data_IF_918016794288
#
_entry.id   IF_918016794288
#
_cell.length_a   1.000
_cell.length_b   1.000
_cell.length_c   1.000
_cell.angle_alpha   90.00
_cell.angle_beta   90.00
_cell.angle_gamma   90.00
#
_symmetry.space_group_name_H-M   'P 1'
#
loop_
_entity.id
_entity.type
_entity.pdbx_description
1 polymer ?
#
# COMPACT_ATOMS: atom_id res chain seq x y z
N UNK A 1 -5.73 66.44 2.24
CA UNK A 1 -6.04 65.48 1.10
C UNK A 1 -5.33 64.18 1.78
N UNK A 2 -4.99 63.48 2.67
CA UNK A 2 -3.86 62.93 3.10
C UNK A 2 -5.53 61.34 3.34
N UNK A 3 -6.83 61.01 3.37
CA UNK A 3 -7.30 59.93 3.22
C UNK A 3 -7.86 59.31 2.22
N UNK A 4 -8.15 59.74 1.08
CA UNK A 4 -8.66 59.37 0.01
C UNK A 4 -7.52 58.65 -0.56
N UNK A 5 -6.17 59.46 -0.66
CA UNK A 5 -5.25 58.73 -1.12
C UNK A 5 -4.49 57.84 0.09
N UNK A 6 -5.11 57.67 1.31
CA UNK A 6 -4.83 56.07 2.12
C UNK A 6 -5.45 54.95 1.58
N UNK A 7 -6.69 55.09 1.39
CA UNK A 7 -7.56 54.00 1.10
C UNK A 7 -7.14 53.60 -0.60
N UNK A 8 -6.61 54.46 -1.16
CA UNK A 8 -6.10 53.92 -2.82
C UNK A 8 -4.77 53.13 -2.66
N UNK A 9 -4.03 53.59 -1.57
CA UNK A 9 -3.13 52.80 -1.66
C UNK A 9 -2.69 51.97 -0.24
N UNK A 10 -4.34 51.72 -0.09
CA UNK A 10 -4.89 50.75 1.13
C UNK A 10 -4.59 49.00 0.98
N UNK A 11 -3.38 48.68 0.62
CA UNK A 11 -3.05 47.25 0.36
C UNK A 11 -3.50 46.24 1.07
N UNK A 12 -3.82 46.77 2.36
CA UNK A 12 -3.71 45.70 3.88
C UNK A 12 -4.94 44.72 4.21
N UNK A 13 -5.21 44.61 3.02
CA UNK A 13 -6.98 43.88 1.83
C UNK A 13 -6.35 43.17 1.03
N UNK A 14 -5.28 43.10 0.67
CA UNK A 14 -4.94 42.73 -0.97
C UNK A 14 -3.56 41.28 -0.41
N UNK A 15 -4.17 40.44 0.46
CA UNK A 15 -3.55 39.17 0.31
C UNK A 15 -4.32 38.40 -0.64
N UNK A 16 -4.56 38.28 -2.02
CA UNK A 16 -4.06 37.18 -2.55
C UNK A 16 -5.04 36.01 -2.63
N UNK A 17 -6.16 36.43 -3.23
CA UNK A 17 -7.12 35.52 -2.90
C UNK A 17 -6.94 34.40 -3.90
N UNK A 18 -6.54 34.28 -4.96
CA UNK A 18 -6.24 33.91 -6.24
C UNK A 18 -5.06 32.84 -5.97
N UNK A 19 -3.89 33.11 -5.54
CA UNK A 19 -2.61 32.51 -5.61
C UNK A 19 -2.38 31.89 -4.48
N UNK A 20 -3.05 31.71 -3.65
CA UNK A 20 -2.95 31.37 -2.31
C UNK A 20 -4.16 29.86 -2.78
N UNK A 21 -5.03 30.17 -3.49
CA UNK A 21 -5.87 29.31 -3.83
C UNK A 21 -5.32 28.37 -5.07
N UNK A 22 -4.24 29.01 -5.97
CA UNK A 22 -3.13 28.17 -6.71
C UNK A 22 -1.97 27.23 -5.93
N UNK A 23 -1.98 27.71 -5.23
CA UNK A 23 -0.64 27.24 -4.17
C UNK A 23 -0.89 25.85 -3.16
N UNK A 24 -2.34 26.43 -2.75
CA UNK A 24 -2.88 25.66 -2.08
C UNK A 24 -3.76 23.82 -3.22
N UNK A 25 -3.88 24.56 -4.33
CA UNK A 25 -5.08 23.39 -5.15
C UNK A 25 -3.56 22.39 -5.86
N UNK A 26 -2.17 23.16 -5.30
CA UNK A 26 -0.88 22.39 -6.27
C UNK A 26 -0.37 21.53 -4.93
N UNK A 27 -0.81 22.13 -3.81
CA UNK A 27 -0.33 21.21 -2.54
C UNK A 27 -1.23 20.04 -2.42
N UNK A 28 -2.55 20.05 -2.39
CA UNK A 28 -3.26 18.93 -2.32
C UNK A 28 -2.80 18.38 -2.97
N UNK A 29 -3.29 18.28 -4.80
CA UNK A 29 -2.55 17.02 -5.55
C UNK A 29 -1.49 16.44 -5.17
N UNK A 30 -0.73 17.22 -5.05
CA UNK A 30 0.63 16.88 -4.78
C UNK A 30 0.50 15.96 -3.27
N UNK A 31 0.25 15.97 -2.17
CA UNK A 31 -0.21 14.99 -1.12
C UNK A 31 -1.13 13.82 -1.44
N UNK A 32 -2.38 14.22 -2.26
CA UNK A 32 -3.14 12.82 -2.95
C UNK A 32 -2.07 11.93 -3.68
N UNK A 33 -1.62 12.70 -4.90
CA UNK A 33 -0.24 11.42 -5.12
C UNK A 33 0.33 11.33 -4.72
N UNK A 34 1.29 11.87 -3.50
CA UNK A 34 2.08 11.64 -2.81
C UNK A 34 1.99 10.24 -1.45
N UNK A 35 0.46 10.73 -1.02
CA UNK A 35 0.23 9.79 -0.23
C UNK A 35 0.31 8.35 -0.97
N UNK A 36 -0.90 7.84 -2.26
CA UNK A 36 -0.98 7.11 -3.20
C UNK A 36 0.01 6.26 -2.97
N UNK A 37 1.57 7.15 -3.70
CA UNK A 37 2.46 5.98 -3.59
C UNK A 37 2.98 5.85 -2.19
N UNK A 38 3.03 6.18 -1.58
CA UNK A 38 3.45 5.47 0.09
C UNK A 38 2.34 4.96 0.20
N UNK A 39 1.09 4.31 -0.39
CA UNK A 39 0.18 3.52 0.16
C UNK A 39 1.01 2.34 -0.70
N UNK A 40 1.03 2.23 -1.94
CA UNK A 40 1.39 1.50 -2.84
C UNK A 40 2.90 0.43 -2.57
N UNK A 41 4.01 2.02 -2.21
CA UNK A 41 4.90 1.10 -1.95
C UNK A 41 5.13 0.35 0.02
N UNK A 42 4.31 0.67 0.86
CA UNK A 42 4.17 0.28 2.31
C UNK A 42 2.82 -1.32 1.62
N UNK A 43 2.21 -1.14 1.31
CA UNK A 43 1.87 -2.45 0.41
C UNK A 43 2.81 -3.65 -0.23
N UNK A 44 3.55 -3.16 -1.04
CA UNK A 44 4.81 -3.45 -1.55
C UNK A 44 5.46 -4.49 -0.58
N UNK A 45 6.29 -3.64 0.46
CA UNK A 45 6.79 -4.28 1.04
C UNK A 45 6.17 -5.24 1.99
N UNK A 46 4.44 -4.78 2.24
CA UNK A 46 3.78 -5.75 2.78
C UNK A 46 3.54 -7.77 1.99
N UNK A 47 3.82 -7.12 1.21
CA UNK A 47 3.59 -8.42 -0.19
C UNK A 47 5.25 -9.50 0.18
N UNK A 48 5.71 -8.07 0.07
CA UNK A 48 7.69 -9.00 0.11
C UNK A 48 7.53 -9.88 1.25
N UNK A 49 6.96 -9.09 2.65
CA UNK A 49 7.03 -9.52 3.72
C UNK A 49 6.38 -10.92 3.45
N UNK A 50 4.90 -11.29 3.46
CA UNK A 50 4.12 -12.02 3.28
C UNK A 50 5.02 -13.63 2.24
N UNK A 51 5.38 -12.87 1.11
CA UNK A 51 6.43 -14.10 0.58
C UNK A 51 7.37 -14.50 1.23
N UNK A 52 8.40 -13.56 1.83
CA UNK A 52 9.29 -13.95 2.58
C UNK A 52 9.09 -15.39 4.09
N UNK A 53 7.43 -15.46 4.33
CA UNK A 53 7.22 -16.18 5.36
C UNK A 53 6.44 -17.19 4.43
N UNK A 54 6.20 -16.88 3.18
CA UNK A 54 5.50 -18.08 2.68
C UNK A 54 6.82 -19.44 2.03
N UNK A 55 7.84 -18.83 1.86
CA UNK A 55 9.15 -19.29 1.43
C UNK A 55 9.87 -20.44 2.60
N UNK A 56 9.38 -20.24 4.01
CA UNK A 56 9.71 -20.96 4.57
C UNK A 56 8.68 -22.67 4.78
N UNK A 57 9.30 -23.32 5.28
CA UNK A 57 9.06 -24.50 5.30
C UNK A 57 7.31 -24.93 6.47
N UNK A 58 6.58 -24.43 6.07
CA UNK A 58 5.25 -24.70 6.85
C UNK A 58 4.79 -26.57 6.42
N UNK A 59 5.40 -26.96 5.75
CA UNK A 59 5.22 -28.61 5.72
C UNK A 59 5.51 -29.58 7.04
N UNK A 60 5.02 -30.43 7.70
CA UNK A 60 5.58 -31.42 8.83
C UNK A 60 4.84 -32.53 8.58
N UNK A 61 5.86 -33.98 9.34
CA UNK A 61 5.13 -34.77 9.51
C UNK A 61 5.83 -35.95 10.42
N UNK A 62 5.00 -36.67 11.28
CA UNK A 62 5.61 -37.25 12.17
C UNK A 62 4.60 -38.59 12.09
N UNK A 63 4.90 -39.70 12.69
CA UNK A 63 4.07 -41.14 12.54
C UNK A 63 3.91 -40.74 14.60
N UNK A 64 2.37 -41.37 14.50
CA UNK A 64 1.95 -42.39 15.53
C UNK A 64 2.59 -43.25 15.96
N UNK A 65 2.72 -43.60 17.71
CA UNK A 65 3.43 -44.66 17.99
C UNK A 65 2.33 -45.30 19.33
N UNK A 66 2.60 -46.83 18.57
CA UNK A 66 1.79 -48.08 18.87
C UNK A 66 2.70 -48.80 20.24
N UNK A 67 2.13 -48.69 21.35
CA UNK A 67 2.27 -49.89 22.41
C UNK A 67 1.46 -50.68 22.86
N UNK A 68 1.70 -51.59 24.05
CA UNK A 68 0.77 -52.72 24.35
C UNK A 68 -0.72 -52.41 24.55
N UNK A 69 -1.03 -51.22 25.43
CA UNK A 69 -2.12 -50.63 25.91
C UNK A 69 -2.32 -49.22 25.54
N UNK A 70 -1.57 -48.47 24.45
CA UNK A 70 -2.02 -47.43 23.92
C UNK A 70 -0.99 -47.08 22.60
N UNK A 71 -2.13 -45.82 22.35
CA UNK A 71 -1.59 -45.73 21.24
C UNK A 71 -1.96 -43.80 20.48
N UNK A 72 -0.81 -43.20 20.22
CA UNK A 72 -1.01 -41.97 19.72
C UNK A 72 -0.78 -41.81 17.81
N UNK A 73 -1.83 -41.11 17.58
CA UNK A 73 -1.97 -40.73 16.29
C UNK A 73 -0.76 -40.30 15.38
N UNK A 74 -0.26 -40.20 14.33
CA UNK A 74 0.74 -39.59 13.55
C UNK A 74 -0.04 -38.02 12.69
N UNK A 75 0.48 -37.30 12.55
CA UNK A 75 -0.24 -36.03 11.16
C UNK A 75 0.66 -35.86 10.59
N UNK A 76 0.32 -35.21 9.02
CA UNK A 76 1.27 -34.89 8.01
C UNK A 76 0.34 -33.82 7.57
N UNK A 77 1.15 -32.86 7.06
CA UNK A 77 0.42 -31.75 6.83
C UNK A 77 1.81 -31.21 5.40
N UNK A 78 1.54 -31.13 4.37
CA UNK A 78 2.04 -30.57 2.81
C UNK A 78 1.74 -29.28 2.81
N UNK A 79 2.32 -28.14 2.49
CA UNK A 79 1.93 -27.04 2.13
C UNK A 79 2.09 -27.09 0.68
N UNK A 80 1.07 -26.36 0.07
CA UNK A 80 0.95 -26.12 -1.64
C UNK A 80 0.24 -25.12 -1.94
N UNK A 81 1.42 -24.83 -3.33
CA UNK A 81 0.60 -23.58 -3.78
C UNK A 81 -0.74 -23.39 -4.13
N UNK A 82 -1.44 -22.55 -3.81
CA UNK A 82 -2.53 -22.34 -4.22
C UNK A 82 -2.88 -20.66 -5.15
N UNK A 83 -3.99 -20.62 -5.26
CA UNK A 83 -4.20 -19.19 -6.11
C UNK A 83 -3.27 -18.12 -6.12
N UNK A 84 -3.14 -17.41 -7.10
CA UNK A 84 -1.88 -16.75 -6.98
C UNK A 84 -0.49 -16.62 -6.05
N UNK A 85 -0.18 -17.65 -5.51
CA UNK A 85 1.09 -18.17 -4.82
C UNK A 85 1.89 -18.30 -5.84
N UNK A 86 2.97 -17.71 -6.29
CA UNK A 86 4.13 -17.93 -7.38
C UNK A 86 5.34 -17.61 -6.14
N UNK A 87 6.40 -18.43 -6.92
CA UNK A 87 7.55 -18.66 -5.89
C UNK A 87 8.27 -17.19 -5.82
N UNK A 88 8.24 -16.25 -6.48
CA UNK A 88 8.85 -15.15 -7.17
C UNK A 88 8.02 -14.10 -7.36
N UNK A 89 7.98 -12.91 -6.92
CA UNK A 89 7.93 -11.83 -7.03
C UNK A 89 9.04 -10.56 -8.16
N UNK A 90 8.88 -10.57 -9.11
CA UNK A 90 9.34 -9.67 -10.04
C UNK A 90 9.46 -7.67 -9.82
N UNK A 91 11.01 -7.50 -10.23
CA UNK A 91 10.96 -6.40 -9.91
C UNK A 91 10.42 -5.50 -11.44
N UNK A 92 9.53 -4.51 -10.10
CA UNK A 92 8.36 -3.65 -10.70
C UNK A 92 7.87 -4.17 -11.30
N UNK A 93 6.87 -5.30 -10.67
CA UNK A 93 5.55 -5.74 -10.94
C UNK A 93 4.96 -5.72 -9.11
N UNK A 94 3.18 -5.41 -9.38
CA UNK A 94 2.54 -5.69 -7.92
C UNK A 94 2.97 -6.53 -7.28
N UNK A 95 2.70 -6.43 -6.00
CA UNK A 95 2.52 -7.01 -4.82
C UNK A 95 1.63 -8.31 -5.21
N UNK A 96 2.67 -9.28 -4.76
CA UNK A 96 2.06 -11.11 -5.12
C UNK A 96 0.35 -10.52 -4.53
N UNK A 97 -0.92 -11.44 -4.73
CA UNK A 97 -1.81 -11.62 -4.73
C UNK A 97 -2.92 -10.41 -4.49
N UNK A 98 -1.93 -8.65 -4.45
CA UNK A 98 -2.82 -8.03 -3.93
C UNK A 98 -2.64 -6.54 -5.68
N UNK A 99 -3.78 -6.11 -6.18
CA UNK A 99 -3.86 -5.34 -7.25
C UNK A 99 -4.14 -3.64 -6.38
N UNK A 100 -2.63 -3.40 -6.65
CA UNK A 100 -2.47 -1.44 -5.87
C UNK A 100 -2.80 -0.75 -7.02
N UNK A 101 -2.57 -1.40 -8.46
CA UNK A 101 -3.11 -0.21 -9.24
C UNK A 101 -4.08 -0.56 -10.27
N UNK A 102 -5.58 0.63 -10.22
CA UNK A 102 -6.47 0.66 -10.77
C UNK A 102 -6.35 1.00 -11.98
N UNK A 103 -6.30 0.48 -13.24
CA UNK A 103 -6.20 0.41 -14.46
C UNK A 103 -7.15 1.80 -14.88
N UNK A 104 -6.58 3.11 -15.74
CA UNK A 104 -7.49 4.43 -16.08
C UNK A 104 -8.26 3.61 -16.76
N UNK A 105 -9.71 3.86 -16.39
CA UNK A 105 -11.12 3.23 -16.85
C UNK A 105 -11.02 4.52 -18.31
N UNK A 106 -11.51 4.09 -19.64
CA UNK A 106 -11.03 4.83 -20.84
C UNK A 106 -13.12 5.71 -20.29
N UNK A 107 -11.90 7.06 -20.07
CA UNK A 107 -13.01 8.18 -20.17
C UNK A 107 -14.17 8.07 -21.96
N UNK A 108 -15.27 7.95 -22.51
CA UNK A 108 -15.67 7.59 -23.58
C UNK A 108 -15.26 8.53 -24.06
#
# INVERSE_FOLDING_TARGET
MNMLTKFWNDEAGFVVSSELVLIGTILVLGVVVGLATVRDQVVQELGDLALAISNINQSYSFSGVTGHTSSTAGSVFTDLTDFCDTTTDGAGTEPECISVQITAAPEG
#
